data_IF_899442856538
#
_entry.id   IF_899442856538
#
_cell.length_a   1.000
_cell.length_b   1.000
_cell.length_c   1.000
_cell.angle_alpha   90.00
_cell.angle_beta   90.00
_cell.angle_gamma   90.00
#
_symmetry.space_group_name_H-M   'P 1'
#
loop_
_entity.id
_entity.type
_entity.pdbx_description
1 polymer ?
#
# COMPACT_ATOMS: atom_id res chain seq x y z
N UNK A 1 2.23 22.88 40.92
CA UNK A 1 1.33 22.14 40.60
C UNK A 1 1.63 21.45 38.84
N UNK A 2 1.92 20.53 38.70
CA UNK A 2 3.00 20.13 37.28
C UNK A 2 1.51 20.05 36.66
N UNK A 3 1.45 20.79 35.37
CA UNK A 3 0.56 20.91 34.13
C UNK A 3 1.30 19.94 33.42
N UNK A 4 0.83 18.75 33.54
CA UNK A 4 0.89 17.36 32.70
C UNK A 4 0.20 17.43 31.27
N UNK A 5 1.16 18.53 30.15
CA UNK A 5 1.17 18.31 28.79
C UNK A 5 -0.21 17.23 28.02
N UNK A 6 -1.24 17.38 27.48
CA UNK A 6 -1.75 16.00 26.84
C UNK A 6 -1.47 15.78 25.66
N UNK A 7 -0.14 16.45 25.09
CA UNK A 7 0.12 15.59 24.30
C UNK A 7 1.14 14.05 24.82
N UNK A 8 2.08 13.97 26.07
CA UNK A 8 2.56 12.79 26.42
C UNK A 8 1.41 11.54 27.09
N UNK A 9 0.49 11.49 26.91
CA UNK A 9 -0.48 10.28 27.41
C UNK A 9 -0.31 9.67 25.76
N UNK A 10 0.45 8.73 25.41
CA UNK A 10 0.25 7.46 24.50
C UNK A 10 -0.83 6.52 24.92
N UNK A 11 -2.07 6.58 25.80
CA UNK A 11 -2.98 5.93 26.19
C UNK A 11 -3.95 6.47 25.92
N UNK A 12 -4.35 7.54 25.99
CA UNK A 12 -5.42 8.35 25.38
C UNK A 12 -5.46 8.52 23.72
N UNK A 13 -4.39 8.42 23.51
CA UNK A 13 -4.26 8.55 21.49
C UNK A 13 -4.56 7.36 20.87
N UNK A 14 -4.94 5.71 22.37
CA UNK A 14 -5.00 4.33 21.90
C UNK A 14 -6.42 4.83 22.11
N UNK A 15 -6.83 4.99 23.10
CA UNK A 15 -8.60 5.43 23.58
C UNK A 15 -9.37 5.72 22.90
N UNK A 16 -8.75 6.98 22.17
CA UNK A 16 -9.35 7.93 21.17
C UNK A 16 -9.18 7.15 19.96
N UNK A 17 -8.18 6.25 18.90
CA UNK A 17 -8.27 5.36 17.93
C UNK A 17 -9.66 4.74 18.16
N UNK A 18 -9.53 3.61 19.24
CA UNK A 18 -10.53 2.25 19.49
C UNK A 18 -11.74 2.55 19.87
N UNK A 19 -11.89 3.30 20.90
CA UNK A 19 -12.84 3.95 21.51
C UNK A 19 -14.22 4.06 20.20
N UNK A 20 -13.83 4.40 19.07
CA UNK A 20 -15.55 4.63 18.33
C UNK A 20 -16.06 3.04 17.97
N UNK A 21 -14.71 2.34 17.78
CA UNK A 21 -14.84 0.88 17.30
C UNK A 21 -15.90 -0.07 17.94
N UNK A 22 -16.11 0.09 19.55
CA UNK A 22 -16.52 -0.62 20.53
C UNK A 22 -16.14 -1.63 20.30
N UNK A 23 -14.73 -1.91 20.11
CA UNK A 23 -14.01 -3.06 20.31
C UNK A 23 -13.73 -3.26 22.12
N UNK A 24 -13.93 -3.73 22.92
CA UNK A 24 -13.15 -4.38 24.51
C UNK A 24 -11.86 -4.21 24.45
N UNK A 25 -11.80 -3.24 25.28
CA UNK A 25 -10.12 -2.84 25.73
C UNK A 25 -9.32 -4.53 26.15
N UNK A 26 -8.59 -5.29 25.46
CA UNK A 26 -8.41 -7.05 26.04
C UNK A 26 -7.78 -6.67 27.27
N UNK A 27 -8.52 -7.26 28.09
CA UNK A 27 -8.29 -7.43 29.70
C UNK A 27 -9.48 -7.60 30.49
N UNK A 28 -10.40 -7.60 30.11
CA UNK A 28 -12.05 -7.47 31.13
C UNK A 28 -12.90 -8.75 30.98
N UNK A 29 -12.06 -10.12 30.36
CA UNK A 29 -13.05 -11.02 30.60
C UNK A 29 -11.55 -12.06 30.85
N UNK A 30 -11.45 -12.75 31.84
CA UNK A 30 -10.62 -13.67 32.21
C UNK A 30 -10.98 -15.13 31.15
N UNK A 31 -9.99 -15.58 30.30
CA UNK A 31 -10.45 -16.60 29.41
C UNK A 31 -10.80 -17.69 30.57
N UNK A 32 -11.21 -18.77 30.21
CA UNK A 32 -11.26 -20.27 31.06
C UNK A 32 -9.77 -20.44 30.80
N UNK A 33 -9.14 -20.76 31.88
CA UNK A 33 -7.60 -21.28 31.82
C UNK A 33 -7.73 -23.07 31.65
N UNK A 34 -8.43 -22.96 30.25
CA UNK A 34 -8.18 -24.70 29.90
C UNK A 34 -6.40 -24.87 29.53
N UNK A 35 -5.63 -25.10 29.53
CA UNK A 35 -3.50 -25.33 28.97
C UNK A 35 -3.83 -25.52 27.36
N UNK A 36 -4.91 -26.44 26.90
CA UNK A 36 -5.05 -26.78 24.95
C UNK A 36 -5.92 -25.29 25.02
N UNK A 37 -6.34 -24.95 25.31
CA UNK A 37 -6.92 -23.33 24.33
C UNK A 37 -6.06 -22.24 24.56
N UNK A 38 -5.22 -22.16 25.16
CA UNK A 38 -4.44 -21.14 25.92
C UNK A 38 -3.37 -21.87 24.81
N UNK A 39 -2.69 -23.12 24.26
CA UNK A 39 -1.68 -23.26 23.61
C UNK A 39 -2.56 -22.90 21.85
N UNK A 40 -3.48 -23.57 21.81
CA UNK A 40 -4.29 -22.82 20.92
C UNK A 40 -4.15 -21.73 20.30
N UNK A 41 -4.61 -20.88 21.50
CA UNK A 41 -4.72 -19.35 20.76
C UNK A 41 -3.64 -18.80 20.77
N UNK A 42 -2.26 -18.95 21.60
CA UNK A 42 -0.86 -19.00 21.61
C UNK A 42 -0.89 -19.22 19.88
N UNK A 43 -0.70 -20.36 19.83
CA UNK A 43 -0.30 -20.79 18.20
C UNK A 43 -1.30 -19.85 16.90
N UNK A 44 -2.11 -19.34 17.02
CA UNK A 44 -3.13 -18.62 16.41
C UNK A 44 -2.61 -16.77 16.77
N UNK A 45 -2.21 -17.03 17.50
CA UNK A 45 -1.57 -14.99 17.81
C UNK A 45 -0.07 -15.49 17.33
N UNK A 46 0.36 -16.74 17.42
CA UNK A 46 1.78 -16.86 16.53
C UNK A 46 1.91 -16.51 15.45
N UNK A 47 0.53 -17.12 14.24
CA UNK A 47 0.60 -16.80 13.28
C UNK A 47 -0.08 -15.02 12.89
N UNK A 48 -0.51 -14.81 13.72
CA UNK A 48 -1.41 -13.53 13.61
C UNK A 48 -0.24 -12.32 13.59
N UNK A 49 0.61 -12.75 14.59
CA UNK A 49 2.60 -12.36 14.67
C UNK A 49 3.58 -12.19 13.72
N UNK A 50 3.30 -13.43 12.93
CA UNK A 50 4.46 -13.59 11.95
C UNK A 50 3.49 -12.40 10.76
N UNK A 51 2.35 -12.53 10.74
CA UNK A 51 1.93 -11.77 9.05
C UNK A 51 2.00 -10.32 9.74
N UNK A 52 2.02 -9.67 10.64
CA UNK A 52 2.07 -8.32 11.30
C UNK A 52 3.38 -8.03 11.53
N UNK A 53 4.66 -8.78 11.00
CA UNK A 53 5.94 -8.62 11.22
C UNK A 53 6.28 -8.64 9.30
N UNK A 54 5.31 -9.44 8.86
CA UNK A 54 5.39 -8.95 7.41
C UNK A 54 4.92 -7.58 6.76
N UNK A 55 4.02 -7.20 7.72
CA UNK A 55 3.07 -6.00 7.20
C UNK A 55 3.83 -4.79 7.41
N UNK A 56 4.45 -5.04 8.91
CA UNK A 56 5.73 -4.10 9.25
C UNK A 56 6.44 -3.59 7.83
N UNK A 57 7.40 -5.24 7.67
CA UNK A 57 8.65 -5.04 6.91
C UNK A 57 8.32 -3.90 5.64
N UNK A 58 7.03 -4.40 5.10
CA UNK A 58 6.48 -4.00 4.09
C UNK A 58 6.48 -1.98 4.10
N UNK A 59 5.81 -1.71 4.95
CA UNK A 59 5.30 -0.93 5.40
C UNK A 59 7.03 0.02 5.48
N UNK A 60 8.28 -0.49 6.18
CA UNK A 60 9.53 -0.07 6.55
C UNK A 60 9.80 -0.01 4.88
N UNK A 61 9.78 -0.83 3.97
CA UNK A 61 10.29 -1.06 2.70
C UNK A 61 9.79 0.64 1.64
N UNK A 62 8.32 0.22 2.00
CA UNK A 62 7.77 1.26 1.72
C UNK A 62 7.84 3.00 1.50
N UNK A 63 8.44 3.22 3.22
CA UNK A 63 9.02 4.18 3.64
C UNK A 63 10.88 4.73 2.78
N UNK A 64 11.11 3.69 3.04
CA UNK A 64 12.39 3.74 2.32
C UNK A 64 12.51 3.96 0.72
N UNK A 65 11.64 3.41 0.09
CA UNK A 65 11.27 3.60 -1.24
C UNK A 65 11.10 5.33 -1.52
N UNK A 66 9.96 6.14 -0.79
CA UNK A 66 9.25 7.35 -0.41
C UNK A 66 10.49 8.04 -0.45
N UNK A 67 11.33 7.76 0.71
CA UNK A 67 13.07 8.82 0.88
C UNK A 67 13.71 8.81 0.16
N UNK A 68 14.26 7.47 -0.93
CA UNK A 68 14.73 7.72 -2.13
C UNK A 68 14.08 8.29 -3.63
N UNK A 69 12.93 8.18 -3.44
CA UNK A 69 11.95 9.41 -4.23
C UNK A 69 12.24 10.56 -3.89
N UNK A 70 11.74 11.04 -3.40
CA UNK A 70 12.22 12.00 -2.16
C UNK A 70 13.58 13.02 -2.02
N UNK A 71 14.47 12.18 -2.31
CA UNK A 71 16.22 12.32 -2.71
C UNK A 71 16.00 12.61 -3.83
N UNK A 72 15.60 11.75 -5.02
CA UNK A 72 15.96 11.53 -6.76
C UNK A 72 15.04 13.26 -7.32
N UNK A 73 13.97 13.55 -6.10
CA UNK A 73 13.29 14.81 -6.76
C UNK A 73 14.07 16.04 -6.17
N UNK A 74 14.60 15.52 -5.43
CA UNK A 74 15.36 16.90 -5.04
C UNK A 74 16.64 17.15 -5.91
N UNK A 75 17.59 15.88 -6.44
CA UNK A 75 18.36 15.95 -7.04
C UNK A 75 18.16 16.13 -8.58
N UNK A 76 16.76 16.31 -8.87
CA UNK A 76 16.27 16.83 -9.82
C UNK A 76 16.15 18.27 -10.32
N UNK A 77 15.71 18.42 -9.47
CA UNK A 77 15.44 20.12 -9.09
C UNK A 77 16.42 21.08 -8.64
N UNK A 78 17.43 20.38 -7.99
CA UNK A 78 19.28 20.99 -8.22
C UNK A 78 19.68 21.24 -9.13
N UNK A 79 19.20 19.95 -10.42
CA UNK A 79 19.99 19.55 -11.42
C UNK A 79 19.07 20.80 -12.40
N UNK A 80 17.95 20.73 -12.16
CA UNK A 80 17.44 21.96 -13.38
C UNK A 80 17.53 23.38 -12.79
N UNK A 81 17.18 24.20 -11.53
CA UNK A 81 17.71 24.67 -11.60
C UNK A 81 19.76 25.36 -11.73
N UNK A 82 20.57 24.39 -11.56
CA UNK A 82 22.00 24.02 -11.96
C UNK A 82 22.09 24.46 -13.29
N UNK A 83 20.65 24.38 -13.85
CA UNK A 83 20.83 24.25 -15.88
C UNK A 83 21.38 23.10 -16.92
N UNK A 84 21.03 21.92 -15.90
CA UNK A 84 21.76 20.46 -16.32
C UNK A 84 20.61 19.93 -17.76
N UNK A 85 21.82 19.91 -18.83
CA UNK A 85 20.93 19.24 -19.95
C UNK A 85 19.71 18.60 -19.75
N UNK A 86 18.13 18.29 -20.48
CA UNK A 86 17.14 17.25 -20.24
C UNK A 86 17.41 16.00 -20.63
N UNK A 87 18.88 15.66 -20.88
CA UNK A 87 19.17 14.13 -20.97
C UNK A 87 19.34 13.59 -19.79
N UNK A 88 20.12 14.33 -19.06
CA UNK A 88 20.68 14.21 -17.64
C UNK A 88 19.66 14.06 -16.49
N UNK A 89 19.13 15.04 -17.00
CA UNK A 89 17.36 14.73 -15.85
C UNK A 89 16.45 13.40 -16.22
N UNK A 90 16.28 13.39 -17.47
CA UNK A 90 15.83 11.99 -17.92
C UNK A 90 16.35 10.86 -17.65
N UNK A 91 17.92 11.14 -17.55
CA UNK A 91 18.44 9.67 -16.80
C UNK A 91 18.99 9.73 -15.60
N UNK A 92 18.19 10.58 -15.03
CA UNK A 92 18.61 10.41 -13.47
C UNK A 92 16.88 9.88 -12.88
N UNK A 93 15.98 10.01 -13.84
CA UNK A 93 14.48 10.07 -13.87
C UNK A 93 14.26 8.28 -14.26
N UNK A 94 15.10 8.25 -15.02
CA UNK A 94 14.62 6.82 -15.51
C UNK A 94 15.54 5.84 -14.44
N UNK A 95 16.82 6.40 -13.45
CA UNK A 95 17.44 5.47 -12.72
C UNK A 95 16.70 5.36 -11.29
N UNK A 96 16.00 6.39 -11.58
CA UNK A 96 14.93 6.26 -9.53
C UNK A 96 13.50 5.23 -10.04
N UNK A 97 12.54 5.72 -11.47
CA UNK A 97 11.92 4.54 -11.49
C UNK A 97 12.26 2.97 -11.63
N UNK A 98 13.89 2.86 -11.55
CA UNK A 98 14.14 1.47 -11.76
C UNK A 98 14.29 1.10 -10.23
N UNK A 99 15.01 2.07 -9.47
CA UNK A 99 14.93 1.72 -8.02
C UNK A 99 13.68 1.53 -7.55
N UNK A 100 12.50 2.29 -7.81
CA UNK A 100 11.21 2.25 -6.87
C UNK A 100 10.62 0.83 -7.70
N UNK A 101 10.69 0.60 -8.60
CA UNK A 101 10.20 -0.73 -9.64
C UNK A 101 11.40 -2.21 -8.44
N UNK A 102 12.26 -1.97 -8.30
CA UNK A 102 13.06 -3.17 -8.00
C UNK A 102 12.38 -3.18 -6.37
N UNK A 103 12.50 -1.72 -5.28
CA UNK A 103 11.73 -2.09 -3.91
C UNK A 103 10.51 -2.60 -4.18
N UNK A 104 9.62 -1.91 -4.88
CA UNK A 104 8.46 -3.02 -4.68
C UNK A 104 7.94 -4.10 -5.35
N UNK A 105 8.92 -5.13 -6.04
CA UNK A 105 9.25 -6.49 -6.26
C UNK A 105 8.43 -7.71 -4.92
N UNK A 106 8.78 -7.43 -3.82
CA UNK A 106 8.65 -8.17 -3.07
C UNK A 106 7.04 -8.41 -2.86
N UNK A 107 6.40 -7.37 -2.69
CA UNK A 107 4.73 -6.97 -3.12
C UNK A 107 4.04 -7.17 -4.24
N UNK A 108 4.72 -7.14 -5.64
CA UNK A 108 4.34 -7.37 -7.04
C UNK A 108 4.51 -9.24 -6.95
N UNK A 109 5.35 -9.94 -6.19
CA UNK A 109 5.67 -11.05 -6.01
C UNK A 109 4.65 -11.61 -5.54
N UNK A 110 4.19 -11.41 -3.78
CA UNK A 110 3.14 -11.51 -3.55
C UNK A 110 1.02 -11.34 -3.49
N UNK A 111 1.35 -10.29 -4.84
CA UNK A 111 0.29 -9.99 -5.31
C UNK A 111 0.17 -11.02 -6.36
N UNK A 112 0.77 -11.40 -7.51
CA UNK A 112 1.08 -12.62 -8.17
C UNK A 112 0.75 -13.75 -7.38
N UNK A 113 1.37 -14.40 -6.56
CA UNK A 113 1.08 -15.89 -5.29
C UNK A 113 -0.40 -15.23 -4.93
N UNK A 114 -0.45 -14.07 -4.15
CA UNK A 114 -2.14 -14.39 -3.83
C UNK A 114 -3.38 -13.81 -5.40
N UNK A 115 -3.31 -14.43 -6.12
CA UNK A 115 -4.01 -14.40 -7.22
C UNK A 115 -4.28 -13.38 -7.55
N UNK A 116 -3.87 -12.00 -6.92
CA UNK A 116 -4.17 -10.97 -7.78
C UNK A 116 -3.58 -10.49 -9.04
N UNK A 117 -4.53 -10.91 -9.50
CA UNK A 117 -4.55 -10.43 -11.08
C UNK A 117 -4.01 -8.86 -11.04
N UNK A 118 -2.53 -8.11 -11.83
CA UNK A 118 -2.59 -6.87 -11.54
C UNK A 118 -3.76 -5.93 -12.46
N UNK A 119 -4.61 -5.20 -11.92
CA UNK A 119 -5.24 -4.86 -12.67
C UNK A 119 -4.61 -4.24 -13.85
N UNK A 120 -5.55 -4.61 -15.10
CA UNK A 120 -5.25 -4.62 -16.35
C UNK A 120 -4.81 -2.83 -16.56
N UNK A 121 -3.21 -2.76 -16.96
CA UNK A 121 -3.01 -1.54 -17.10
C UNK A 121 -3.89 -1.25 -18.40
N UNK A 122 -4.48 0.08 -18.05
CA UNK A 122 -5.37 0.14 -18.87
C UNK A 122 -5.08 0.29 -20.14
N UNK A 123 -6.08 -0.85 -20.58
CA UNK A 123 -6.07 -1.74 -22.13
C UNK A 123 -6.75 -0.99 -22.43
N UNK A 124 -6.52 0.24 -23.45
CA UNK A 124 -7.08 0.93 -24.23
C UNK A 124 -9.10 0.43 -24.35
N UNK A 125 -10.02 1.24 -24.07
CA UNK A 125 -11.24 0.87 -24.62
C UNK A 125 -11.19 1.49 -26.07
N UNK A 126 -11.16 0.68 -27.18
CA UNK A 126 -12.28 1.08 -28.45
C UNK A 126 -13.62 0.56 -28.12
N UNK A 127 -14.63 2.27 -28.54
CA UNK A 127 -15.53 2.49 -28.67
C UNK A 127 -16.72 1.17 -28.40
N UNK A 128 -17.76 1.79 -27.98
CA UNK A 128 -19.17 0.74 -28.43
C UNK A 128 -19.14 0.85 -29.77
N UNK A 129 -19.52 -0.31 -30.27
CA UNK A 129 -20.46 -0.83 -31.75
C UNK A 129 -21.90 -0.94 -31.48
N UNK A 130 -22.66 -0.22 -31.98
CA UNK A 130 -23.54 0.10 -32.08
C UNK A 130 -24.19 -1.49 -32.71
N UNK A 131 -25.90 -1.57 -32.14
CA UNK A 131 -26.43 -2.71 -32.40
C UNK A 131 -26.76 -3.33 -33.72
N UNK A 132 -27.11 -4.61 -34.49
CA UNK A 132 -27.21 -4.96 -35.93
C UNK A 132 -28.35 -4.89 -35.80
N UNK A 133 -28.57 -4.32 -37.31
CA UNK A 133 -30.30 -4.47 -37.89
C UNK A 133 -30.20 -3.11 -39.05
N UNK A 134 -30.10 -3.47 -40.46
CA UNK A 134 -30.76 -3.34 -41.38
C UNK A 134 -30.21 -3.11 -42.37
N UNK A 135 -29.75 -4.70 -43.26
CA UNK A 135 -29.37 -4.09 -44.39
C UNK A 135 -30.44 -5.01 -45.35
N UNK A 136 -30.86 -4.60 -46.53
CA UNK A 136 -31.63 -4.90 -47.46
C UNK A 136 -33.17 -3.93 -47.68
N UNK A 137 -33.67 -3.74 -48.17
CA UNK A 137 -33.47 -4.00 -49.91
C UNK A 137 -34.55 -3.06 -50.49
N UNK A 138 -33.97 -1.65 -51.22
CA UNK A 138 -34.33 -1.97 -53.18
C UNK A 138 -34.33 -0.66 -53.11
N UNK A 139 -33.79 -0.71 -54.36
CA UNK A 139 -33.43 -1.25 -56.04
C UNK A 139 -34.06 -0.25 -56.39
N UNK A 140 -33.54 0.38 -57.56
CA UNK A 140 -34.09 0.58 -59.46
C UNK A 140 -34.86 1.93 -59.30
N UNK A 141 -34.86 2.61 -60.31
CA UNK A 141 -35.12 3.54 -61.55
C UNK A 141 -35.57 5.17 -60.93
#
# INVERSE_FOLDING_TARGET
MAESNPAQDPFEMFRRLWGPLGLPVPGMTMPTLDPKEVDKRIAELRSVQSWLEVNLNMVRFAIQGLEVQRSALLAMGAGAEAGAPPSALAQLAASNATAASTMLWPWAMLQQAMGGTPPPAAAEAPAPEAPPGATGQDAKE
#
